data_IF_260506486813
#
_entry.id   IF_260506486813
#
_cell.length_a   1.000
_cell.length_b   1.000
_cell.length_c   1.000
_cell.angle_alpha   90.00
_cell.angle_beta   90.00
_cell.angle_gamma   90.00
#
_symmetry.space_group_name_H-M   'P 1'
#
loop_
_entity.id
_entity.type
_entity.pdbx_description
1 polymer ?
#
# COMPACT_ATOMS: atom_id res chain seq x y z
N UNK A 1 -3.76 -13.94 4.31
CA UNK A 1 -4.20 -13.81 2.98
C UNK A 1 -4.85 -15.23 2.44
N UNK A 2 -4.34 -16.30 2.94
CA UNK A 2 -5.50 -17.40 2.61
C UNK A 2 -6.61 -17.52 2.94
N UNK A 3 -7.29 -17.89 4.23
CA UNK A 3 -8.81 -17.66 4.34
C UNK A 3 -9.62 -16.87 3.30
N UNK A 4 -8.94 -15.51 2.89
CA UNK A 4 -9.47 -14.50 2.06
C UNK A 4 -9.54 -15.29 1.14
N UNK A 5 -8.27 -15.63 0.30
CA UNK A 5 -8.47 -16.50 -1.24
C UNK A 5 -9.16 -17.43 -1.14
N UNK A 6 -9.66 -18.25 0.30
CA UNK A 6 -10.85 -19.69 0.60
C UNK A 6 -12.30 -19.13 -0.19
N UNK A 7 -12.07 -17.73 0.97
CA UNK A 7 -13.64 -17.45 0.48
C UNK A 7 -13.81 -17.04 -0.89
N UNK A 8 -12.91 -16.44 -1.35
CA UNK A 8 -13.04 -15.43 -2.77
C UNK A 8 -12.87 -16.49 -3.93
N UNK A 9 -12.38 -18.01 -3.46
CA UNK A 9 -12.33 -19.11 -4.60
C UNK A 9 -14.02 -19.40 -4.49
N UNK A 10 -14.31 -19.62 -3.36
CA UNK A 10 -15.75 -20.01 -3.17
C UNK A 10 -16.83 -19.32 -3.53
N UNK A 11 -16.81 -18.25 -3.63
CA UNK A 11 -17.99 -17.11 -4.72
C UNK A 11 -17.44 -17.40 -6.15
N UNK A 12 -16.45 -18.02 -6.58
CA UNK A 12 -16.73 -18.97 -8.28
C UNK A 12 -16.24 -17.31 -9.51
N UNK A 13 -15.55 -16.52 -8.70
CA UNK A 13 -15.57 -15.00 -9.64
C UNK A 13 -14.74 -15.46 -11.04
N UNK A 14 -15.51 -14.77 -12.04
CA UNK A 14 -14.45 -15.28 -13.35
C UNK A 14 -13.18 -14.87 -13.60
N UNK A 15 -12.96 -13.48 -12.57
CA UNK A 15 -11.88 -12.70 -12.76
C UNK A 15 -11.38 -12.02 -11.75
N UNK A 16 -10.14 -12.05 -10.75
CA UNK A 16 -9.97 -11.78 -9.53
C UNK A 16 -8.66 -10.57 -10.01
N UNK A 17 -9.04 -9.29 -9.81
CA UNK A 17 -7.64 -8.40 -9.71
C UNK A 17 -7.31 -8.49 -8.54
N UNK A 18 -5.96 -8.48 -8.28
CA UNK A 18 -5.18 -8.14 -7.47
C UNK A 18 -4.24 -6.99 -7.05
N UNK A 19 -4.36 -6.04 -6.85
CA UNK A 19 -3.19 -4.64 -6.34
C UNK A 19 -2.63 -5.27 -5.21
N UNK A 20 -1.23 -5.10 -5.62
CA UNK A 20 -0.38 -4.93 -4.42
C UNK A 20 0.99 -4.33 -4.50
N UNK A 21 1.15 -3.58 -3.16
CA UNK A 21 2.30 -2.81 -3.26
C UNK A 21 3.95 -3.84 -3.71
N UNK A 22 5.03 -3.36 -4.53
CA UNK A 22 5.69 -3.90 -4.94
C UNK A 22 6.73 -3.90 -3.57
N UNK A 23 6.55 -4.55 -2.33
CA UNK A 23 7.31 -4.07 -1.41
C UNK A 23 7.12 -5.31 -0.31
N UNK A 24 8.39 -5.68 -0.27
CA UNK A 24 8.37 -7.02 0.86
C UNK A 24 8.47 -6.41 2.50
N UNK A 25 7.07 -6.56 3.00
CA UNK A 25 6.46 -6.08 4.13
C UNK A 25 6.06 -7.07 5.05
N UNK A 26 6.68 -8.28 4.55
CA UNK A 26 6.38 -9.57 5.57
C UNK A 26 7.73 -9.81 6.22
N UNK A 27 8.91 -9.01 6.59
CA UNK A 27 9.97 -9.26 7.29
C UNK A 27 9.66 -9.34 8.78
N UNK A 28 10.02 -9.79 9.16
CA UNK A 28 10.15 -9.87 10.51
C UNK A 28 10.65 -8.89 11.78
N UNK A 29 11.74 -8.02 10.95
CA UNK A 29 12.76 -7.30 11.35
C UNK A 29 12.44 -5.90 10.86
N UNK A 30 12.67 -4.72 11.71
CA UNK A 30 12.13 -3.60 11.45
C UNK A 30 13.05 -3.00 10.35
N UNK A 31 14.19 -3.16 10.69
CA UNK A 31 15.61 -2.85 9.74
C UNK A 31 15.70 -2.78 8.61
N UNK A 32 15.25 -3.83 7.89
CA UNK A 32 15.27 -4.52 6.63
C UNK A 32 13.82 -3.94 6.30
N UNK A 33 12.34 -3.95 6.59
CA UNK A 33 11.67 -3.44 6.27
C UNK A 33 11.32 -1.74 6.20
N UNK A 34 12.35 -1.05 7.15
CA UNK A 34 11.95 0.04 7.09
C UNK A 34 13.15 0.92 5.79
N UNK A 35 13.96 0.11 5.64
CA UNK A 35 14.74 0.53 4.53
C UNK A 35 14.06 0.01 2.80
N UNK A 36 13.12 -0.89 2.94
CA UNK A 36 12.25 -1.19 1.82
C UNK A 36 11.60 -0.21 1.42
N UNK A 37 10.66 0.02 2.64
CA UNK A 37 9.76 1.01 2.58
C UNK A 37 10.39 2.93 2.45
N UNK A 38 11.31 2.42 2.85
CA UNK A 38 11.76 4.42 2.89
C UNK A 38 12.53 4.70 1.44
N UNK A 39 12.75 3.48 0.34
CA UNK A 39 13.20 3.72 -1.12
C UNK A 39 12.06 3.61 -1.29
N UNK A 40 11.13 2.86 -1.48
CA UNK A 40 9.37 2.92 -2.26
C UNK A 40 9.04 4.09 -1.56
N UNK A 41 8.36 4.75 -0.35
CA UNK A 41 8.27 6.08 -0.28
C UNK A 41 8.99 6.99 -1.60
N UNK A 42 10.41 6.79 -1.34
CA UNK A 42 11.59 8.32 -2.26
C UNK A 42 10.41 8.20 -3.55
N UNK A 43 10.37 6.93 -3.89
CA UNK A 43 10.13 6.80 -5.30
C UNK A 43 8.69 7.62 -5.94
N UNK A 44 7.65 7.52 -5.14
CA UNK A 44 6.29 7.71 -4.72
C UNK A 44 6.26 9.34 -4.65
N UNK A 45 7.44 9.98 -3.73
CA UNK A 45 7.21 11.37 -3.84
C UNK A 45 7.85 11.64 -4.75
N UNK A 46 9.33 11.24 -5.64
CA UNK A 46 9.67 11.87 -6.83
C UNK A 46 8.67 11.78 -7.96
N UNK A 47 7.73 10.89 -7.76
CA UNK A 47 6.69 10.88 -9.03
C UNK A 47 5.72 11.37 -8.68
N UNK A 48 5.23 12.12 -7.32
CA UNK A 48 4.48 13.00 -7.07
C UNK A 48 4.97 14.58 -7.48
N UNK A 49 6.41 14.96 -7.16
CA UNK A 49 6.64 15.86 -7.51
C UNK A 49 6.55 16.17 -9.35
N UNK A 50 6.98 14.92 -10.11
CA UNK A 50 6.88 14.97 -11.34
C UNK A 50 5.03 15.62 -11.76
N UNK A 51 4.77 14.75 -11.05
CA UNK A 51 3.17 14.26 -11.52
C UNK A 51 2.29 15.77 -11.09
N UNK A 52 2.13 16.50 -9.94
CA UNK A 52 1.54 17.41 -9.31
C UNK A 52 2.20 18.73 -9.43
N UNK A 53 1.28 19.34 -10.25
CA UNK A 53 1.78 20.87 -10.03
C UNK A 53 1.32 21.53 -8.70
N UNK A 54 2.10 22.81 -8.42
CA UNK A 54 2.34 23.80 -7.13
C UNK A 54 0.52 23.93 -7.46
N UNK A 55 -0.49 24.10 -8.05
CA UNK A 55 -1.84 24.30 -8.04
C UNK A 55 -2.67 23.40 -7.36
N UNK A 56 -2.63 22.30 -7.17
CA UNK A 56 -2.51 21.05 -6.55
C UNK A 56 -1.87 20.71 -5.47
N UNK A 57 -0.99 21.86 -4.83
CA UNK A 57 -0.48 21.62 -3.49
C UNK A 57 -1.31 21.39 -2.01
N UNK A 58 -2.70 21.23 -2.43
CA UNK A 58 -3.47 21.24 -1.01
C UNK A 58 -3.83 19.36 -1.18
N UNK A 59 -3.99 19.00 -2.59
CA UNK A 59 -4.06 17.56 -2.50
C UNK A 59 -3.22 16.91 -2.03
N UNK A 60 -2.05 17.21 -2.44
CA UNK A 60 -0.68 16.56 -2.23
C UNK A 60 -0.26 16.93 -0.56
N UNK A 61 -0.70 18.06 -0.18
CA UNK A 61 -0.62 18.15 1.63
C UNK A 61 -1.17 16.44 1.79
N UNK A 62 -2.73 16.51 1.83
CA UNK A 62 -3.34 15.39 2.40
C UNK A 62 -2.58 14.53 1.32
N UNK A 63 -2.23 13.90 0.37
CA UNK A 63 -1.51 12.60 0.19
C UNK A 63 -0.73 12.55 1.14
N UNK A 64 0.45 13.36 1.33
CA UNK A 64 1.59 13.41 2.06
C UNK A 64 1.15 13.05 3.45
N UNK A 65 0.25 13.74 3.97
CA UNK A 65 0.12 13.73 5.34
C UNK A 65 -0.78 12.77 5.82
N UNK A 66 -1.98 12.24 5.08
CA UNK A 66 -3.03 11.53 5.33
C UNK A 66 -2.74 10.11 4.93
N UNK A 67 -1.95 9.64 3.68
CA UNK A 67 -1.91 8.38 3.56
C UNK A 67 -0.67 8.26 3.87
N UNK A 68 0.91 8.86 3.04
CA UNK A 68 2.02 8.64 3.23
C UNK A 68 2.56 8.48 4.60
N UNK A 69 2.46 9.77 5.44
CA UNK A 69 2.53 9.75 6.39
C UNK A 69 1.76 8.86 7.70
N UNK A 70 0.78 8.15 7.51
CA UNK A 70 -0.13 6.92 8.15
C UNK A 70 0.76 5.59 7.99
N UNK A 71 0.96 5.43 6.71
CA UNK A 71 2.43 4.42 6.24
C UNK A 71 3.29 4.50 6.76
N UNK A 72 4.33 5.68 7.26
CA UNK A 72 5.75 5.48 7.43
C UNK A 72 5.18 5.24 8.81
N UNK A 73 4.51 5.87 9.82
CA UNK A 73 3.99 5.79 11.39
C UNK A 73 3.73 4.51 10.89
N UNK A 74 2.98 3.35 10.73
CA UNK A 74 2.86 2.13 10.75
C UNK A 74 3.96 1.20 10.90
N UNK A 75 5.33 1.56 9.71
CA UNK A 75 6.27 0.95 9.54
C UNK A 75 7.33 1.16 10.52
N UNK A 76 6.96 2.46 11.13
CA UNK A 76 8.22 2.70 12.40
C UNK A 76 7.40 2.11 13.72
N UNK A 77 6.25 2.27 14.16
CA UNK A 77 5.42 2.16 15.04
C UNK A 77 5.01 0.78 15.40
N UNK A 78 4.86 -0.05 14.29
CA UNK A 78 4.63 -1.27 14.55
C UNK A 78 5.52 -2.87 13.82
N UNK A 79 5.53 -3.61 14.98
CA UNK A 79 6.42 -4.66 15.17
C UNK A 79 5.84 -6.19 14.37
N UNK A 80 5.34 -5.41 12.88
CA UNK A 80 4.89 -6.47 11.75
C UNK A 80 3.19 -6.79 11.58
N UNK A 81 2.83 -7.10 12.94
CA UNK A 81 1.26 -7.48 13.02
C UNK A 81 0.26 -6.92 12.02
N UNK A 82 0.13 -5.82 12.39
CA UNK A 82 -0.87 -5.02 10.88
C UNK A 82 -1.00 -3.77 10.26
N UNK A 83 0.29 -4.48 8.98
CA UNK A 83 0.46 -3.90 7.90
C UNK A 83 -0.96 -4.08 6.76
N UNK A 84 -1.65 -2.90 6.68
CA UNK A 84 -3.07 -2.62 6.28
C UNK A 84 -3.00 -2.52 4.65
N UNK A 85 -2.52 -3.72 4.38
CA UNK A 85 -2.71 -4.64 2.87
C UNK A 85 -3.66 -3.95 2.09
N UNK A 86 -3.70 -2.35 1.54
CA UNK A 86 -4.79 -2.05 0.54
C UNK A 86 -5.03 -2.82 -0.52
N UNK A 87 -5.68 -3.58 -0.17
CA UNK A 87 -6.94 -4.72 -1.60
C UNK A 87 -7.78 -4.07 -1.60
N UNK A 88 -7.91 -3.87 -2.77
CA UNK A 88 -9.11 -2.78 -4.00
C UNK A 88 -9.35 -4.58 -4.72
N UNK A 89 -9.76 -5.12 -4.44
CA UNK A 89 -10.57 -6.13 -5.05
C UNK A 89 -11.67 -5.96 -5.54
N UNK A 90 -11.70 -6.03 -7.17
CA UNK A 90 -12.95 -5.51 -8.27
C UNK A 90 -13.98 -7.19 -8.25
N UNK A 91 -15.00 -6.83 -8.64
CA UNK A 91 -15.74 -8.68 -8.96
C UNK A 91 -16.48 -8.08 -9.79
N UNK A 92 -16.11 -8.82 -10.92
CA UNK A 92 -16.96 -8.67 -12.20
C UNK A 92 -17.95 -9.70 -12.41
N UNK A 93 -19.05 -9.70 -12.29
CA UNK A 93 -20.00 -10.44 -12.38
C UNK A 93 -20.90 -10.04 -14.03
N UNK A 94 -21.55 -11.28 -15.22
CA UNK A 94 -22.36 -10.88 -16.31
C UNK A 94 -23.14 -10.80 -15.67
#
# INVERSE_FOLDING_TARGET
MEGLMKVIRGLKPRIVDVLEMESNQNLTTLSPRFVEELFSFASVFDCLEVCMDEVDAESRALLDSLVLGRRIRNVVVEDGDVTCTFARMKFRKK
#
